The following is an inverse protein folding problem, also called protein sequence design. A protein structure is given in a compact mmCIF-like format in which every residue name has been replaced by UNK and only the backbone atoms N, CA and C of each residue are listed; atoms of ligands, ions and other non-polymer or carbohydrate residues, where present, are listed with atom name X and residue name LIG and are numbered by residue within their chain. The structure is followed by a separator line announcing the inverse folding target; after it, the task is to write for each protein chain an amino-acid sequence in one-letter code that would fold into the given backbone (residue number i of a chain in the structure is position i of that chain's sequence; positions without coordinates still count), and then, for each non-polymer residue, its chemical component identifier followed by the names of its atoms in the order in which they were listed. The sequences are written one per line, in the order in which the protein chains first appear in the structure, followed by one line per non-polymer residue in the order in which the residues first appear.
data_IF_175203698879
#
_entry.id   IF_175203698879
#
_cell.length_a   1.000
_cell.length_b   1.000
_cell.length_c   1.000
_cell.angle_alpha   90.00
_cell.angle_beta   90.00
_cell.angle_gamma   90.00
#
_symmetry.space_group_name_H-M   'P 1'
#
loop_
_entity.id
_entity.type
_entity.pdbx_description
1 polymer ?
#
# COMPACT_ATOMS: atom_id res chain seq x y z
N UNK A 1 5.64 10.09 11.84
CA UNK A 1 6.10 8.62 11.41
C UNK A 1 6.86 7.67 11.95
N UNK A 2 6.92 6.66 11.98
CA UNK A 2 7.45 5.35 13.11
C UNK A 2 7.98 4.08 11.67
N UNK A 3 9.12 3.77 12.53
CA UNK A 3 9.95 2.97 11.22
C UNK A 3 9.14 1.44 12.05
N UNK A 4 8.62 0.32 10.94
CA UNK A 4 8.97 -0.44 10.52
C UNK A 4 9.34 -1.24 10.22
N UNK A 5 10.75 -2.22 10.32
CA UNK A 5 11.71 -3.10 9.74
C UNK A 5 10.90 -4.39 9.55
N UNK A 6 10.63 -5.20 8.88
CA UNK A 6 10.51 -6.50 8.68
C UNK A 6 11.42 -6.89 7.73
N UNK A 7 12.19 -7.09 7.68
CA UNK A 7 13.44 -8.13 6.86
C UNK A 7 12.70 -9.35 6.12
N UNK A 8 12.35 -9.38 5.11
CA UNK A 8 11.66 -9.92 4.08
C UNK A 8 12.78 -10.85 3.32
N UNK A 9 13.46 -11.83 3.69
CA UNK A 9 14.00 -12.30 2.56
C UNK A 9 13.66 -12.28 0.98
N UNK A 10 14.74 -12.40 0.09
CA UNK A 10 14.37 -11.75 -1.36
C UNK A 10 14.32 -12.99 -1.83
N UNK A 11 12.61 -13.55 -1.50
CA UNK A 11 12.12 -14.27 -2.43
C UNK A 11 11.90 -14.14 -3.24
N UNK A 12 12.33 -14.84 -4.14
CA UNK A 12 12.36 -14.66 -5.75
C UNK A 12 10.89 -13.73 -6.61
N UNK A 13 11.70 -12.89 -7.30
CA UNK A 13 11.08 -12.51 -8.50
C UNK A 13 10.51 -13.71 -9.23
N UNK A 14 9.43 -13.58 -9.72
CA UNK A 14 8.99 -14.81 -10.95
C UNK A 14 10.11 -14.48 -12.16
N UNK A 15 11.30 -14.93 -12.26
CA UNK A 15 11.98 -15.10 -13.01
C UNK A 15 11.95 -15.70 -14.44
N UNK A 16 10.60 -15.78 -14.80
CA UNK A 16 9.76 -16.22 -16.11
C UNK A 16 9.80 -15.40 -17.43
N UNK A 17 10.22 -14.04 -17.14
CA UNK A 17 11.45 -13.04 -18.26
C UNK A 17 12.33 -12.67 -18.15
N UNK A 18 13.16 -12.86 -18.88
CA UNK A 18 14.72 -12.98 -19.45
C UNK A 18 15.32 -11.80 -18.52
N UNK A 19 14.65 -10.65 -17.71
CA UNK A 19 15.29 -9.56 -17.64
C UNK A 19 15.55 -9.51 -16.17
N UNK A 20 15.49 -10.28 -15.40
CA UNK A 20 15.50 -9.97 -13.95
C UNK A 20 16.39 -11.39 -13.29
N UNK A 21 18.00 -11.59 -13.39
CA UNK A 21 18.77 -12.18 -12.86
C UNK A 21 19.23 -11.29 -11.40
N UNK A 22 19.26 -12.48 -10.43
CA UNK A 22 19.27 -12.17 -9.29
C UNK A 22 20.47 -11.09 -9.02
N UNK A 23 21.51 -11.19 -10.17
CA UNK A 23 22.78 -9.93 -10.22
C UNK A 23 21.91 -9.11 -10.02
N UNK A 24 20.91 -8.55 -11.27
CA UNK A 24 20.51 -7.15 -11.68
C UNK A 24 19.55 -6.72 -10.48
N UNK A 25 19.45 -7.51 -9.43
CA UNK A 25 18.64 -7.01 -8.54
C UNK A 25 19.38 -6.70 -7.45
N UNK A 26 20.43 -7.46 -7.09
CA UNK A 26 21.54 -7.13 -6.13
C UNK A 26 22.59 -5.98 -6.52
N UNK A 27 22.95 -5.30 -7.98
CA UNK A 27 23.71 -4.83 -8.44
C UNK A 27 22.55 -3.43 -8.21
N UNK A 28 20.98 -3.34 -8.16
CA UNK A 28 20.45 -2.18 -7.83
C UNK A 28 19.98 -1.71 -6.46
N UNK A 29 20.14 -3.19 -5.41
CA UNK A 29 20.24 -2.85 -4.50
C UNK A 29 21.33 -2.26 -3.70
N UNK A 30 22.58 -2.81 -4.26
CA UNK A 30 23.89 -2.11 -3.94
C UNK A 30 23.85 -0.50 -4.59
N UNK A 31 23.47 -0.22 -5.59
CA UNK A 31 23.90 1.43 -6.00
C UNK A 31 22.29 2.05 -5.06
N UNK A 32 21.56 1.41 -4.30
CA UNK A 32 20.58 2.10 -3.21
C UNK A 32 21.11 2.40 -1.76
N UNK A 33 22.41 1.38 -1.96
CA UNK A 33 23.31 1.22 -0.31
C UNK A 33 21.79 0.53 0.33
N UNK A 34 21.55 -0.33 0.00
CA UNK A 34 20.35 -1.55 0.59
C UNK A 34 21.17 -2.64 0.89
N UNK A 35 21.45 -3.43 1.84
CA UNK A 35 21.46 -5.13 1.56
C UNK A 35 20.89 -5.81 0.21
N UNK A 36 22.47 -6.50 0.17
CA UNK A 36 21.97 -6.81 -1.41
C UNK A 36 21.22 -8.76 -0.92
N UNK A 37 20.96 -9.10 0.36
CA UNK A 37 20.76 -10.34 0.39
C UNK A 37 19.03 -10.56 0.84
N UNK A 38 18.98 -9.47 1.49
CA UNK A 38 17.37 -8.80 2.09
C UNK A 38 16.78 -7.55 1.36
N UNK A 39 15.72 -7.27 1.22
CA UNK A 39 14.62 -6.15 1.15
C UNK A 39 14.25 -5.61 2.26
N UNK A 40 14.53 -4.82 2.36
CA UNK A 40 13.90 -4.06 3.95
C UNK A 40 12.67 -3.52 3.47
N UNK A 41 11.46 -4.49 3.65
CA UNK A 41 10.29 -3.33 3.49
C UNK A 41 9.56 -2.88 4.68
N UNK A 42 9.23 -1.42 4.59
CA UNK A 42 8.51 -0.82 5.47
C UNK A 42 6.92 -1.08 5.17
N UNK A 43 6.19 -0.60 6.48
CA UNK A 43 4.54 -0.90 6.11
C UNK A 43 4.26 0.78 6.62
N UNK A 44 3.10 1.66 5.51
CA UNK A 44 3.29 2.95 6.18
C UNK A 44 2.06 3.45 5.61
N UNK A 45 0.78 2.77 6.63
CA UNK A 45 0.04 3.23 6.88
C UNK A 45 -0.52 5.03 7.23
N UNK A 46 -1.20 5.72 5.81
CA UNK A 46 -1.17 6.88 5.85
C UNK A 46 -2.43 7.60 6.67
N UNK A 47 -2.20 8.40 7.90
CA UNK A 47 -3.35 9.20 8.67
C UNK A 47 -3.53 10.74 7.99
N UNK A 48 -4.90 10.71 7.65
CA UNK A 48 -5.23 12.01 7.00
C UNK A 48 -6.52 13.16 7.91
N UNK A 49 -6.51 13.99 7.63
CA UNK A 49 -7.54 14.95 8.20
C UNK A 49 -8.17 15.39 7.24
N UNK A 50 -9.45 14.92 6.81
CA UNK A 50 -10.14 15.69 5.58
C UNK A 50 -11.46 16.00 6.18
N UNK A 51 -11.92 17.47 6.01
CA UNK A 51 -13.13 18.01 6.37
C UNK A 51 -13.54 17.67 7.87
N UNK A 52 -12.74 17.70 8.92
CA UNK A 52 -12.34 17.55 10.62
C UNK A 52 -12.33 16.31 10.57
N UNK A 53 -12.80 14.91 9.83
CA UNK A 53 -12.89 13.80 10.19
C UNK A 53 -10.87 13.41 10.04
N UNK A 54 -10.74 11.93 10.81
CA UNK A 54 -9.39 11.44 10.63
C UNK A 54 -9.61 9.94 9.98
N UNK A 55 -8.99 9.86 8.71
CA UNK A 55 -9.43 9.09 7.84
C UNK A 55 -7.85 8.08 7.79
N UNK A 56 -7.68 7.03 7.81
CA UNK A 56 -6.51 6.19 7.81
C UNK A 56 -6.55 5.40 6.65
N UNK A 57 -6.07 5.85 5.46
CA UNK A 57 -5.45 4.54 4.15
C UNK A 57 -4.76 3.42 4.85
N UNK A 58 -5.27 2.60 4.58
CA UNK A 58 -4.67 1.38 5.25
C UNK A 58 -4.59 0.87 6.10
N UNK A 59 -4.80 -0.38 6.85
CA UNK A 59 -4.54 -0.36 8.47
C UNK A 59 -3.72 -1.25 9.14
N UNK A 60 -2.32 -1.40 8.11
CA UNK A 60 -1.12 -1.98 8.72
C UNK A 60 -1.62 -3.84 9.51
N UNK A 61 -1.27 -4.51 10.21
CA UNK A 61 -0.76 -5.67 10.94
C UNK A 61 -1.80 -5.50 12.36
N UNK A 62 -1.69 -4.13 13.04
CA UNK A 62 -2.40 -4.14 14.34
C UNK A 62 -1.31 -5.31 15.40
N UNK A 63 -1.91 -6.04 16.10
CA UNK A 63 -1.10 -7.09 16.58
C UNK A 63 -1.16 -8.25 15.76
N UNK A 64 -1.56 -8.65 15.12
CA UNK A 64 -1.53 -9.75 13.93
C UNK A 64 -0.56 -10.09 12.69
N UNK A 65 0.91 -9.27 13.13
CA UNK A 65 1.91 -9.54 12.40
C UNK A 65 2.87 -10.29 12.42
N UNK A 66 3.44 -10.36 11.55
CA UNK A 66 4.93 -10.89 11.96
C UNK A 66 5.73 -9.96 13.40
N UNK A 67 6.76 -10.58 14.40
CA UNK A 67 7.57 -9.60 15.03
C UNK A 67 7.93 -8.60 13.80
N UNK A 68 8.47 -7.51 14.80
CA UNK A 68 8.33 -6.02 14.37
C UNK A 68 7.48 -5.37 13.00
N UNK A 69 6.22 -5.89 13.36
CA UNK A 69 5.38 -5.11 12.53
C UNK A 69 4.20 -4.46 13.57
N UNK A 70 3.45 -4.09 13.20
CA UNK A 70 2.17 -3.39 14.42
C UNK A 70 2.46 -1.71 14.59
N UNK A 71 3.12 -1.57 13.82
CA UNK A 71 3.90 0.42 14.54
C UNK A 71 2.72 1.02 14.24
N UNK A 72 1.17 1.00 13.35
CA UNK A 72 0.26 2.09 13.39
C UNK A 72 0.03 1.92 14.55
N UNK A 73 -0.49 1.65 15.65
CA UNK A 73 -0.93 1.75 16.84
C UNK A 73 -0.27 2.66 18.13
N UNK A 74 1.14 2.37 17.69
CA UNK A 74 2.54 2.98 18.03
C UNK A 74 2.49 4.30 18.15
N UNK A 75 1.86 4.65 16.75
CA UNK A 75 2.41 5.37 15.68
C UNK A 75 0.94 6.89 16.11
N UNK A 76 0.55 6.35 15.85
CA UNK A 76 -1.31 6.60 16.81
C UNK A 76 -1.19 7.18 17.84
N UNK A 77 -0.49 6.28 19.06
CA UNK A 77 -0.48 6.16 20.40
C UNK A 77 0.79 7.90 20.57
N UNK A 78 1.91 8.10 19.89
CA UNK A 78 3.01 9.13 19.98
C UNK A 78 2.06 10.15 19.46
N UNK A 79 0.92 9.92 19.04
CA UNK A 79 0.60 11.30 17.90
C UNK A 79 -0.43 11.95 18.79
N UNK A 80 -0.83 11.25 20.19
CA UNK A 80 -1.98 11.89 21.03
C UNK A 80 -3.33 11.53 20.26
N UNK A 81 -3.50 10.04 19.53
CA UNK A 81 -4.51 9.65 18.43
C UNK A 81 -4.94 8.61 18.83
N UNK A 82 -5.93 8.45 19.32
CA UNK A 82 -7.24 7.15 19.91
C UNK A 82 -8.04 6.30 18.67
N UNK A 83 -7.52 5.49 18.56
CA UNK A 83 -7.93 4.41 17.57
C UNK A 83 -9.45 4.67 17.04
N UNK A 84 -10.64 4.81 18.46
CA UNK A 84 -11.61 5.42 18.64
C UNK A 84 -12.12 6.18 17.80
N UNK A 85 -11.57 7.39 17.79
CA UNK A 85 -11.17 8.65 17.26
C UNK A 85 -11.15 8.59 15.76
N UNK A 86 -10.51 7.91 14.61
CA UNK A 86 -10.62 7.33 13.59
C UNK A 86 -12.14 7.16 12.75
N UNK A 87 -12.56 7.93 12.04
CA UNK A 87 -13.75 7.85 11.84
C UNK A 87 -13.59 7.12 10.55
N UNK A 88 -13.17 6.67 9.52
CA UNK A 88 -12.76 6.05 8.26
C UNK A 88 -11.59 5.58 8.31
N UNK A 89 -11.31 3.85 7.92
CA UNK A 89 -10.37 3.58 7.28
C UNK A 89 -10.69 2.80 5.18
N UNK A 90 -9.85 3.47 4.77
CA UNK A 90 -9.81 3.41 3.81
C UNK A 90 -8.79 2.02 3.20
N UNK A 91 -9.29 0.80 2.79
CA UNK A 91 -8.36 -0.01 2.29
C UNK A 91 -8.08 0.29 0.32
N UNK A 92 -6.87 0.00 0.15
CA UNK A 92 -6.20 0.06 -1.27
C UNK A 92 -6.64 -1.09 -1.35
N UNK A 93 -6.47 -2.63 -1.24
CA UNK A 93 -6.64 -3.78 -1.76
C UNK A 93 -6.51 -4.88 -0.20
N UNK A 94 -6.36 -5.87 -0.49
CA UNK A 94 -6.62 -6.95 0.49
C UNK A 94 -5.50 -7.66 0.86
N UNK A 95 -4.27 -7.17 0.20
CA UNK A 95 -3.36 -8.25 1.33
C UNK A 95 -2.94 -7.71 2.72
N UNK A 96 -2.54 -9.20 3.47
CA UNK A 96 -3.02 -9.32 4.97
C UNK A 96 -2.42 -7.71 5.51
N UNK A 97 -1.53 -7.15 5.15
CA UNK A 97 -0.33 -6.40 5.62
C UNK A 97 -1.47 -4.66 5.78
N UNK A 98 -2.40 -4.67 4.61
CA UNK A 98 -3.33 -3.51 4.67
C UNK A 98 -4.71 -3.80 5.33
N UNK A 99 -4.92 -5.18 5.63
CA UNK A 99 -6.22 -5.60 6.25
C UNK A 99 -6.05 -6.05 7.72
N UNK A 100 -4.94 -6.52 7.88
CA UNK A 100 -5.23 -7.47 8.95
C UNK A 100 -5.21 -5.95 10.71
N UNK A 101 -4.34 -5.31 10.49
CA UNK A 101 -4.97 -4.10 11.63
C UNK A 101 -5.86 -3.29 11.65
N UNK A 102 -7.26 -4.02 10.56
CA UNK A 102 -8.90 -3.49 11.40
C UNK A 102 -9.39 -4.39 12.37
N UNK A 103 -8.34 -5.23 12.59
CA UNK A 103 -9.03 -6.30 14.06
C UNK A 103 -7.83 -6.27 14.56
N UNK A 104 -7.69 -6.69 15.95
CA UNK A 104 -7.01 -7.22 16.96
C UNK A 104 -6.60 -9.05 17.07
N UNK A 105 -6.43 -9.40 17.44
CA UNK A 105 -5.49 -10.50 17.99
C UNK A 105 -7.01 -11.29 18.23
N UNK A 106 -8.20 -10.42 19.32
CA UNK A 106 -9.32 -11.04 20.20
C UNK A 106 -10.10 -11.27 19.02
N UNK A 107 -10.36 -10.69 17.89
CA UNK A 107 -11.49 -10.35 16.42
C UNK A 107 -12.26 -9.14 17.24
N UNK A 108 -11.68 -8.06 18.16
CA UNK A 108 -12.14 -6.75 18.07
C UNK A 108 -11.97 -5.89 17.38
N UNK A 109 -12.54 -5.17 16.96
CA UNK A 109 -12.01 -3.96 15.95
C UNK A 109 -11.22 -3.09 16.25
N UNK A 110 -10.31 -2.76 15.71
CA UNK A 110 -9.10 -2.14 16.32
C UNK A 110 -9.17 -0.47 16.22
N UNK A 111 -10.86 0.43 15.33
CA UNK A 111 -10.98 1.35 15.27
C UNK A 111 -12.73 1.09 15.00
N UNK A 112 -12.92 0.96 16.52
CA UNK A 112 -14.73 0.41 16.54
C UNK A 112 -15.56 1.57 15.90
N UNK A 113 -15.54 2.77 15.99
CA UNK A 113 -16.39 3.91 15.24
C UNK A 113 -16.13 3.78 14.12
N UNK A 114 -15.11 3.18 13.41
CA UNK A 114 -14.69 3.91 11.48
C UNK A 114 -15.67 2.98 11.15
N UNK A 115 -16.24 3.42 9.67
CA UNK A 115 -16.40 2.82 8.47
C UNK A 115 -15.17 2.55 7.87
N UNK A 116 -15.20 1.12 7.29
CA UNK A 116 -14.30 0.74 6.81
C UNK A 116 -14.83 0.90 5.12
N UNK A 117 -14.30 1.47 4.14
CA UNK A 117 -14.28 1.63 2.78
C UNK A 117 -13.44 0.62 2.07
N UNK A 118 -13.53 0.18 1.04
CA UNK A 118 -13.12 -0.99 -0.01
C UNK A 118 -13.20 -0.92 -1.35
N UNK A 119 -12.62 -1.51 -1.82
CA UNK A 119 -12.58 -0.70 -3.68
C UNK A 119 -13.86 -2.43 -4.19
N UNK A 120 -14.55 -2.40 -4.77
CA UNK A 120 -15.45 -2.74 -4.77
C UNK A 120 -15.16 -4.27 -6.09
N UNK A 121 -14.45 -3.80 -6.89
CA UNK A 121 -13.87 -4.88 -7.47
C UNK A 121 -12.33 -6.09 -6.41
N UNK A 122 -11.93 -5.29 -5.67
CA UNK A 122 -11.59 -6.29 -4.64
C UNK A 122 -12.67 -6.98 -3.90
N UNK A 123 -13.98 -6.49 -3.12
CA UNK A 123 -14.50 -7.32 -2.67
C UNK A 123 -14.95 -8.45 -3.62
N UNK A 124 -15.76 -7.98 -4.73
CA UNK A 124 -16.46 -9.11 -5.84
C UNK A 124 -14.73 -10.14 -5.78
N UNK A 125 -13.88 -10.21 -5.86
CA UNK A 125 -12.43 -11.22 -6.11
C UNK A 125 -12.60 -12.17 -4.85
N UNK A 126 -12.39 -11.30 -3.68
CA UNK A 126 -11.75 -11.76 -2.52
C UNK A 126 -13.06 -12.38 -1.35
N UNK A 127 -14.34 -11.88 -1.93
CA UNK A 127 -15.83 -12.00 -1.50
C UNK A 127 -16.16 -13.11 -1.98
N UNK A 128 -15.93 -13.79 -3.04
CA UNK A 128 -16.57 -15.05 -4.04
C UNK A 128 -16.52 -16.19 -3.38
N UNK A 129 -18.02 -16.45 -3.08
CA UNK A 129 -18.49 -17.69 -2.34
C UNK A 129 -17.47 -18.92 -2.89
N UNK A 130 -17.57 -19.05 -3.95
CA UNK A 130 -16.96 -20.40 -4.58
C UNK A 130 -15.19 -20.20 -4.42
N UNK A 131 -14.83 -19.25 -4.45
CA UNK A 131 -12.91 -19.59 -4.53
C UNK A 131 -13.08 -19.45 -2.75
N UNK A 132 -14.25 -19.01 -1.69
CA UNK A 132 -13.97 -19.08 -0.39
C UNK A 132 -14.05 -20.58 -0.40
N UNK A 133 -15.25 -21.18 -0.55
CA UNK A 133 -15.10 -22.30 -0.17
C UNK A 133 -14.34 -23.58 -0.85
N UNK A 134 -13.64 -23.29 -2.00
CA UNK A 134 -12.48 -23.92 -2.75
C UNK A 134 -11.41 -23.27 -2.93
N UNK A 135 -10.51 -22.80 -2.36
CA UNK A 135 -9.54 -22.07 -2.50
C UNK A 135 -8.18 -22.16 -2.95
N UNK A 136 -7.85 -21.63 -4.07
CA UNK A 136 -6.57 -22.07 -4.66
C UNK A 136 -5.47 -21.95 -3.43
N UNK A 137 -4.23 -22.92 -3.83
CA UNK A 137 -3.29 -22.98 -2.69
C UNK A 137 -2.78 -21.73 -2.87
N UNK A 138 -2.61 -21.06 -4.07
CA UNK A 138 -1.38 -19.78 -4.14
C UNK A 138 -2.18 -18.53 -3.25
N UNK A 139 -3.80 -18.51 -3.35
CA UNK A 139 -4.42 -17.82 -2.33
C UNK A 139 -4.68 -18.03 -0.88
N UNK A 140 -5.01 -19.28 -0.61
CA UNK A 140 -5.31 -19.69 1.06
C UNK A 140 -4.75 -18.86 1.73
N UNK A 141 -3.86 -18.37 2.05
CA UNK A 141 -3.24 -17.49 3.17
C UNK A 141 -3.77 -16.33 3.32
N UNK A 142 -3.99 -15.51 1.84
CA UNK A 142 -4.88 -14.09 1.51
C UNK A 142 -6.21 -14.33 2.10
N UNK A 143 -7.04 -15.59 1.53
CA UNK A 143 -8.32 -15.76 1.90
C UNK A 143 -8.83 -15.99 2.89
N UNK A 144 -8.17 -16.54 3.95
CA UNK A 144 -8.18 -16.72 5.40
C UNK A 144 -8.09 -15.19 6.12
N UNK A 145 -6.62 -14.62 5.66
CA UNK A 145 -6.72 -13.42 6.29
C UNK A 145 -8.14 -12.33 5.83
N UNK A 146 -8.50 -12.38 4.82
CA UNK A 146 -9.60 -11.72 4.32
C UNK A 146 -11.09 -12.21 5.54
N UNK A 147 -11.26 -13.55 5.48
CA UNK A 147 -12.63 -14.34 6.03
C UNK A 147 -11.97 -13.74 7.52
N UNK A 148 -11.20 -13.90 7.66
CA UNK A 148 -10.70 -13.63 9.34
C UNK A 148 -11.49 -12.08 9.81
N UNK A 149 -10.74 -11.12 8.85
CA UNK A 149 -11.14 -10.32 8.70
C UNK A 149 -12.62 -9.13 9.00
N UNK A 150 -13.08 -9.93 7.55
CA UNK A 150 -14.21 -9.26 6.93
C UNK A 150 -15.14 -10.25 7.65
N UNK A 151 -15.51 -11.55 7.85
CA UNK A 151 -16.41 -11.97 8.21
C UNK A 151 -17.81 -11.73 9.15
N UNK A 152 -17.48 -10.78 10.07
CA UNK A 152 -17.88 -10.06 11.04
C UNK A 152 -17.48 -8.78 11.41
N UNK A 153 -18.61 -8.40 12.45
CA UNK A 153 -17.84 -6.99 12.92
C UNK A 153 -17.62 -5.58 12.45
N UNK A 154 -17.20 -5.82 11.58
CA UNK A 154 -17.44 -4.46 10.44
C UNK A 154 -18.01 -3.60 10.44
N UNK A 155 -18.12 -2.52 10.19
CA UNK A 155 -18.88 -1.53 8.97
C UNK A 155 -18.60 -0.84 7.86
N UNK A 156 -18.84 -2.10 6.97
CA UNK A 156 -17.85 -2.32 5.64
C UNK A 156 -19.02 -1.34 4.36
N UNK A 157 -18.17 -0.44 3.80
CA UNK A 157 -18.88 0.55 2.43
C UNK A 157 -18.08 0.36 1.16
N UNK A 158 -18.63 0.10 -0.06
CA UNK A 158 -17.94 -0.48 -1.26
C UNK A 158 -17.70 0.86 -1.93
N UNK A 159 -16.76 1.37 -2.03
CA UNK A 159 -16.29 2.37 -3.34
C UNK A 159 -15.95 1.67 -4.93
N UNK A 160 -16.69 2.44 -5.56
CA UNK A 160 -15.90 2.66 -6.97
C UNK A 160 -14.56 2.88 -7.84
N UNK A 161 -14.20 3.07 -8.53
CA UNK A 161 -13.02 3.72 -9.04
C UNK A 161 -13.41 5.04 -9.78
N UNK A 162 -12.97 5.79 -10.01
CA UNK A 162 -12.93 7.23 -10.45
C UNK A 162 -14.12 7.76 -9.83
N UNK A 163 -13.84 7.93 -8.74
CA UNK A 163 -15.40 8.20 -7.69
C UNK A 163 -14.94 8.82 -6.26
N UNK A 164 -15.25 9.82 -5.87
CA UNK A 164 -14.85 10.19 -4.37
C UNK A 164 -15.10 9.17 -3.67
N UNK A 165 -14.32 8.71 -2.98
CA UNK A 165 -14.25 7.75 -1.33
C UNK A 165 -14.54 8.94 -0.37
N UNK A 166 -14.33 9.83 -0.02
CA UNK A 166 -14.83 10.52 0.47
C UNK A 166 -14.14 12.75 0.34
N UNK A 167 -14.65 13.35 0.45
CA UNK A 167 -14.49 14.60 0.44
C UNK A 167 -13.28 14.56 -0.37
N UNK A 168 -12.66 15.19 -1.62
CA UNK A 168 -11.58 15.72 -1.90
C UNK A 168 -10.12 14.07 -2.07
N UNK A 169 -11.00 12.91 -1.54
CA UNK A 169 -10.19 11.66 -1.91
C UNK A 169 -10.96 11.04 -2.98
N UNK A 170 -10.49 10.65 -3.90
CA UNK A 170 -10.63 9.93 -5.47
C UNK A 170 -9.87 8.94 -5.33
N UNK A 171 -10.53 7.59 -5.49
CA UNK A 171 -10.09 6.44 -5.93
C UNK A 171 -9.90 5.96 -7.76
N UNK A 172 -8.74 6.01 -7.53
CA UNK A 172 -7.91 5.34 -8.83
C UNK A 172 -7.89 4.29 -9.02
N UNK A 173 -8.52 3.25 -10.18
CA UNK A 173 -8.26 2.11 -10.35
C UNK A 173 -6.44 1.73 -11.08
N UNK A 174 -6.49 1.11 -10.26
CA UNK A 174 -4.73 0.73 -10.74
C UNK A 174 -4.34 -0.90 -10.24
N UNK A 175 -5.33 -2.07 -11.26
CA UNK A 175 -4.95 -3.26 -11.29
C UNK A 175 -3.89 -3.78 -11.48
N UNK A 176 -3.27 -4.66 -10.99
CA UNK A 176 -2.61 -5.86 -11.26
C UNK A 176 -1.64 -6.60 -10.31
N UNK A 177 -1.24 -5.49 -9.15
CA UNK A 177 -0.99 -6.21 -8.15
C UNK A 177 -1.51 -7.40 -7.33
N UNK A 178 -3.04 -7.02 -6.98
CA UNK A 178 -4.15 -7.42 -6.91
C UNK A 178 -5.40 -6.63 -7.93
N UNK A 179 -6.62 -7.72 -8.25
CA UNK A 179 -7.50 -7.41 -9.02
C UNK A 179 -8.44 -6.02 -9.14
N UNK A 180 -8.37 -5.30 -7.70
CA UNK A 180 -9.16 -4.66 -7.37
C UNK A 180 -8.25 -3.26 -6.68
N UNK A 181 -6.98 -3.34 -6.81
CA UNK A 181 -5.69 -2.89 -6.11
C UNK A 181 -6.04 -1.24 -6.66
N UNK A 182 -6.19 0.02 -5.60
CA UNK A 182 -6.87 1.53 -6.18
C UNK A 182 -5.66 2.09 -5.45
N UNK A 183 -5.19 2.96 -6.15
CA UNK A 183 -4.56 4.34 -5.45
C UNK A 183 -5.00 5.62 -5.34
N UNK A 184 -4.68 6.48 -4.57
CA UNK A 184 -5.91 7.42 -4.14
C UNK A 184 -5.04 8.96 -4.46
N UNK A 185 -5.79 9.79 -5.58
CA UNK A 185 -5.35 11.22 -5.57
C UNK A 185 -6.61 11.95 -3.91
N UNK A 186 -5.63 12.36 -3.72
CA UNK A 186 -5.95 14.06 -2.43
C UNK A 186 -5.96 15.35 -3.03
N UNK A 187 -6.75 15.45 -3.16
CA UNK A 187 -7.45 17.26 -3.44
C UNK A 187 -7.39 18.29 -2.56
N UNK A 188 -6.87 18.94 -2.07
CA UNK A 188 -7.08 19.66 -0.44
C UNK A 188 -6.21 20.96 -0.82
N UNK A 189 -7.18 22.24 -0.51
CA UNK A 189 -6.25 23.65 -0.60
C UNK A 189 -5.78 23.83 -1.85
N UNK A 190 -6.37 23.44 -3.17
CA UNK A 190 -5.10 23.50 -4.30
C UNK A 190 -4.28 22.93 -4.26
N UNK A 191 -3.61 21.99 -3.54
CA UNK A 191 -2.50 21.36 -3.34
C UNK A 191 -2.72 19.42 -3.53
N UNK A 192 -2.39 19.07 -4.34
CA UNK A 192 -2.31 17.55 -4.44
C UNK A 192 -1.57 16.35 -3.94
N UNK A 193 -1.80 14.75 -3.73
CA UNK A 193 -1.30 14.49 -3.96
C UNK A 193 -1.81 12.72 -3.95
N UNK A 194 -0.37 11.94 -5.14
CA UNK A 194 -1.08 10.37 -5.05
C UNK A 194 -0.38 9.93 -4.00
N UNK A 195 -1.22 8.85 -3.04
CA UNK A 195 -1.26 8.16 -2.42
C UNK A 195 -1.46 6.92 -3.63
N UNK A 196 -0.04 5.99 -3.89
CA UNK A 196 0.07 5.04 -4.80
C UNK A 196 -0.02 3.82 -4.45
N UNK A 197 -0.07 3.41 -3.16
CA UNK A 197 0.08 2.33 -2.37
C UNK A 197 0.94 1.42 -2.85
N UNK A 198 0.56 -0.24 -3.78
CA UNK A 198 1.32 -1.12 -3.84
C UNK A 198 1.62 -1.26 -5.40
N UNK A 199 1.73 -0.03 -6.21
CA UNK A 199 2.24 0.21 -7.54
C UNK A 199 3.53 -0.17 -7.52
N UNK A 200 4.28 0.14 -6.53
CA UNK A 200 5.77 -0.39 -6.13
C UNK A 200 6.04 -0.82 -4.61
N UNK A 201 6.45 -2.32 -4.86
CA UNK A 201 7.07 -2.74 -3.20
C UNK A 201 8.16 -1.82 -2.64
N UNK A 202 8.98 -1.74 -3.73
CA UNK A 202 10.03 -0.60 -3.10
C UNK A 202 10.70 0.31 -4.07
N UNK A 203 10.67 1.61 -3.88
CA UNK A 203 11.04 2.63 -4.95
C UNK A 203 12.17 2.56 -5.58
N UNK A 204 13.41 2.20 -4.42
CA UNK A 204 14.96 1.90 -5.35
C UNK A 204 14.82 0.74 -6.57
N UNK A 205 13.71 -0.44 -6.23
CA UNK A 205 13.35 -0.96 -7.83
C UNK A 205 12.59 -0.60 -8.38
N UNK A 206 11.56 -0.73 -8.42
CA UNK A 206 10.19 -0.64 -8.49
C UNK A 206 10.08 0.24 -9.55
N UNK A 207 10.60 1.84 -8.97
CA UNK A 207 10.49 2.97 -9.55
C UNK A 207 11.73 3.26 -10.72
N UNK A 208 12.64 2.57 -10.53
CA UNK A 208 13.85 2.47 -11.48
C UNK A 208 13.57 1.68 -12.49
N UNK A 209 12.92 0.79 -12.09
CA UNK A 209 12.92 -0.56 -12.99
C UNK A 209 11.79 -1.08 -13.37
N UNK A 210 10.55 0.09 -13.78
CA UNK A 210 8.99 -0.61 -14.08
C UNK A 210 8.66 -1.57 -14.45
N UNK A 211 9.26 -2.04 -15.31
CA UNK A 211 9.33 -3.60 -16.02
C UNK A 211 9.21 -4.50 -15.17
N UNK A 212 10.05 -4.37 -13.97
CA UNK A 212 10.35 -5.85 -12.91
C UNK A 212 8.58 -5.83 -12.38
N UNK A 213 8.50 -7.33 -11.99
CA UNK A 213 7.37 -7.47 -11.20
C UNK A 213 7.69 -8.26 -9.72
N UNK A 214 6.56 -7.94 -9.04
CA UNK A 214 7.44 -8.60 -7.41
C UNK A 214 6.53 -10.40 -7.68
N UNK A 215 6.98 -10.70 -6.69
CA UNK A 215 6.28 -12.19 -6.52
C UNK A 215 4.50 -12.08 -6.27
N UNK A 216 4.67 -11.03 -5.56
CA UNK A 216 3.07 -10.68 -5.13
C UNK A 216 1.94 -10.06 -6.26
N UNK A 217 2.21 -9.45 -7.26
CA UNK A 217 2.01 -9.22 -8.29
C UNK A 217 1.31 -10.15 -8.72
N UNK A 218 -0.42 -10.70 -8.46
CA UNK A 218 -1.47 -11.26 -9.20
C UNK A 218 -1.52 -11.42 -10.95
N UNK A 219 -1.03 -10.33 -11.61
CA UNK A 219 -1.38 -10.37 -13.19
C UNK A 219 0.06 -9.54 -13.30
N UNK A 220 1.21 -9.87 -13.17
CA UNK A 220 2.57 -9.68 -13.90
C UNK A 220 2.55 -8.29 -14.77
N UNK A 221 1.88 -8.49 -15.87
CA UNK A 221 1.56 -8.05 -17.37
C UNK A 221 0.77 -6.39 -16.76
N UNK A 222 -0.27 -6.84 -16.16
CA UNK A 222 -1.09 -5.81 -15.50
C UNK A 222 -0.59 -4.75 -14.25
N UNK A 223 -0.06 -5.52 -13.95
CA UNK A 223 1.04 -4.82 -13.07
C UNK A 223 2.25 -3.72 -13.35
N UNK A 224 2.53 -4.17 -14.75
CA UNK A 224 3.81 -3.67 -15.02
C UNK A 224 3.39 -2.35 -15.94
N UNK A 225 1.88 -2.27 -16.19
CA UNK A 225 1.09 -1.13 -17.63
C UNK A 225 0.87 -0.42 -16.49
N UNK A 226 -0.02 -0.52 -15.13
CA UNK A 226 -0.76 -0.11 -14.26
C UNK A 226 0.85 1.00 -13.92
N UNK A 227 1.73 0.06 -13.55
CA UNK A 227 3.47 0.99 -12.46
C UNK A 227 3.19 1.84 -13.66
N UNK A 228 3.66 1.64 -15.03
CA UNK A 228 3.91 2.72 -15.84
C UNK A 228 3.16 4.02 -16.14
N UNK A 229 1.59 3.71 -16.15
CA UNK A 229 0.94 4.74 -16.11
C UNK A 229 0.89 5.42 -15.35
N UNK A 230 0.92 5.08 -13.85
CA UNK A 230 0.50 5.67 -12.66
C UNK A 230 2.16 6.71 -12.54
N UNK A 231 3.69 6.13 -12.59
CA UNK A 231 4.65 7.03 -12.82
C UNK A 231 4.66 8.00 -13.66
N UNK A 232 4.07 7.87 -14.42
CA UNK A 232 4.23 8.53 -15.78
C UNK A 232 3.15 9.89 -15.35
N UNK A 233 2.10 9.60 -15.34
CA UNK A 233 1.27 10.58 -14.25
C UNK A 233 1.93 11.49 -13.29
N UNK A 234 2.39 11.11 -12.40
CA UNK A 234 3.34 11.38 -11.06
C UNK A 234 4.28 12.46 -11.74
N UNK A 235 5.01 11.98 -12.81
CA UNK A 235 6.36 12.50 -13.09
C UNK A 235 5.59 13.62 -13.95
N UNK A 236 4.68 13.76 -15.07
CA UNK A 236 4.27 14.71 -16.13
C UNK A 236 3.69 15.57 -15.23
N UNK A 237 2.57 15.24 -14.37
CA UNK A 237 2.09 16.09 -13.59
C UNK A 237 2.74 16.83 -12.23
N UNK A 238 4.05 15.83 -12.04
CA UNK A 238 4.74 16.85 -10.84
C UNK A 238 4.21 16.64 -9.36
N UNK A 239 3.61 15.73 -9.27
CA UNK A 239 2.60 15.31 -8.09
C UNK A 239 3.67 14.50 -6.93
N UNK A 240 3.36 15.01 -5.69
CA UNK A 240 3.84 14.10 -4.61
C UNK A 240 3.15 12.73 -4.33
N UNK A 241 4.39 11.99 -4.07
CA UNK A 241 3.67 10.90 -4.31
C UNK A 241 3.94 10.45 -2.80
N UNK A 242 2.87 9.21 -2.44
CA UNK A 242 3.54 8.74 -1.16
C UNK A 242 3.41 7.41 -1.21
N UNK A 243 4.10 6.34 -0.65
CA UNK A 243 4.04 4.71 -1.33
C UNK A 243 4.02 3.67 0.20
N UNK A 244 3.17 2.85 0.47
CA UNK A 244 2.69 2.40 1.19
C UNK A 244 4.30 1.94 1.78
N UNK A 245 4.95 0.94 1.00
CA UNK A 245 6.44 0.03 1.08
C UNK A 245 7.81 0.74 1.04
N UNK A 246 7.94 1.86 1.48
CA UNK A 246 8.97 3.02 1.13
C UNK A 246 9.89 3.55 2.09
N UNK A 247 10.87 3.38 2.39
CA UNK A 247 11.72 4.09 3.79
C UNK A 247 11.17 4.99 3.64
N UNK A 248 10.92 5.90 5.66
CA UNK A 248 11.34 7.06 5.49
C UNK A 248 11.66 7.98 4.74
N UNK A 249 10.90 9.34 4.29
CA UNK A 249 10.10 9.47 4.56
C UNK A 249 8.51 9.19 3.95
N UNK A 250 8.84 8.00 3.38
CA UNK A 250 7.96 7.38 2.33
C UNK A 250 7.19 8.36 1.46
N UNK A 251 7.52 9.33 0.81
CA UNK A 251 6.79 10.73 0.37
C UNK A 251 8.03 11.11 -0.54
N UNK A 252 7.53 11.77 -1.77
CA UNK A 252 9.02 12.27 -2.29
C UNK A 252 7.73 12.86 -3.94
N UNK A 253 8.76 12.98 -4.98
CA UNK A 253 8.44 12.88 -6.27
C UNK A 253 8.88 11.63 -7.48
N UNK A 254 8.05 11.73 -8.33
CA UNK A 254 8.73 10.99 -9.36
C UNK A 254 9.14 11.96 -10.78
N UNK A 255 10.60 11.59 -10.70
CA UNK A 255 11.49 12.28 -11.91
C UNK A 255 11.44 11.39 -13.37
N UNK A 256 11.69 12.25 -14.28
CA UNK A 256 12.30 11.21 -15.22
C UNK A 256 13.60 11.27 -15.60
N UNK A 257 14.50 10.02 -15.86
CA UNK A 257 15.81 9.88 -15.49
C UNK A 257 16.16 8.58 -16.38
N UNK A 258 17.26 9.12 -17.74
CA UNK A 258 17.59 8.23 -18.79
C UNK A 258 16.98 7.11 -19.12
N UNK A 259 15.46 7.66 -19.51
CA UNK A 259 14.36 6.66 -20.36
C UNK A 259 13.64 5.60 -19.28
N UNK A 260 13.84 5.76 -18.17
CA UNK A 260 13.24 5.25 -16.55
C UNK A 260 12.96 6.63 -15.51
N UNK A 261 12.53 6.08 -14.37
CA UNK A 261 12.25 6.84 -13.10
C UNK A 261 13.31 6.73 -12.08
N UNK A 262 13.07 8.22 -11.23
CA UNK A 262 13.64 7.71 -10.04
C UNK A 262 12.95 8.64 -8.90
N UNK A 263 13.16 8.09 -7.98
CA UNK A 263 11.79 9.09 -6.50
C UNK A 263 12.80 9.47 -5.87
N UNK A 264 12.69 10.86 -5.72
CA UNK A 264 13.41 11.93 -4.92
C UNK A 264 12.28 12.04 -3.49
N UNK A 265 12.78 11.66 -3.07
CA UNK A 265 12.25 11.86 -1.46
C UNK A 265 12.15 13.38 -1.29
N UNK A 266 10.89 13.79 -0.12
CA UNK A 266 10.80 14.88 0.24
C UNK A 266 12.26 15.09 1.10
N UNK A 267 12.11 16.52 0.69
CA UNK A 267 13.44 17.18 2.23
C UNK A 267 12.09 17.22 3.65
N UNK A 268 13.02 16.69 4.41
CA UNK A 268 12.78 16.96 5.38
C UNK A 268 13.26 18.15 6.65
N UNK A 269 11.94 18.58 6.45
CA UNK A 269 12.36 20.14 7.43
C UNK A 269 11.45 20.85 8.11
N UNK A 270 11.53 21.24 9.24
CA UNK A 270 10.99 22.07 10.39
C UNK A 270 9.78 22.59 9.07
N UNK A 271 8.54 22.86 9.21
CA UNK A 271 7.60 23.51 8.76
C UNK A 271 7.93 24.87 9.11
N UNK A 272 7.72 25.83 8.34
CA UNK A 272 7.22 26.90 9.26
C UNK A 272 6.62 26.49 10.59
N UNK A 273 7.21 27.37 11.45
CA UNK A 273 6.46 27.99 13.06
C UNK A 273 5.50 28.24 12.67
#
# INVERSE_FOLDING_TARGET
FFKQKTAYEIYQCDWSSDVCSSDLVQASLAQAFLPTDALPITFTPLLLTLGGKRVLVDAGFADNGPPGTGGTLRGLALAGIDPGSVDAVVISHFHPDHILGLKRKDGTPTYPNAVVAVPEPEWRFWMDDGRMANPPEALKATLGAVQKTFGSGLKVERYAWDKEVLPGLTALGTPGHTPGHTSFRLDSGGRRLLIASDITNHPALFVRHPDWSALFDMDADQARATRHRVLAMAADERLPVAFYHAPFPAAGHIARAGGTYEFVPLQWGLGPA
#
